data_IF_168119460062
#
_entry.id   IF_168119460062
#
_cell.length_a   1.000
_cell.length_b   1.000
_cell.length_c   1.000
_cell.angle_alpha   90.00
_cell.angle_beta   90.00
_cell.angle_gamma   90.00
#
_symmetry.space_group_name_H-M   'P 1'
#
loop_
_entity.id
_entity.type
_entity.pdbx_description
1 polymer ?
2 polymer ?
3 polymer ?
4 water ?
#
# COMPACT_ATOMS: atom_id res chain seq x y z
N UNK A 1 -5.91 7.57 -0.07
CA UNK A 1 -5.64 6.95 1.21
C UNK A 1 -4.16 6.78 1.46
N UNK A 2 -3.88 6.28 2.68
CA UNK A 2 -2.50 5.99 3.07
C UNK A 2 -1.88 4.89 2.22
N UNK A 3 -0.56 4.82 2.18
CA UNK A 3 0.12 3.67 1.55
C UNK A 3 -0.31 2.33 2.15
N UNK A 4 -0.32 1.35 1.25
CA UNK A 4 -0.55 -0.01 1.74
C UNK A 4 0.62 -0.51 2.59
N UNK A 5 0.37 -1.66 3.24
CA UNK A 5 1.42 -2.34 4.00
C UNK A 5 2.66 -2.71 3.18
N UNK A 6 3.81 -2.79 3.85
CA UNK A 6 4.97 -3.42 3.17
C UNK A 6 4.61 -4.81 2.68
N UNK A 7 5.19 -5.27 1.57
CA UNK A 7 4.88 -6.60 1.04
C UNK A 7 5.48 -7.71 1.88
N UNK B 1 -8.09 4.92 -3.60
CA UNK B 1 -7.12 4.12 -2.82
C UNK B 1 -5.74 4.76 -2.81
N UNK B 2 -5.03 4.46 -1.73
CA UNK B 2 -3.66 4.90 -1.61
C UNK B 2 -2.72 4.11 -2.49
N UNK B 3 -1.44 4.46 -2.51
CA UNK B 3 -0.45 3.68 -3.29
C UNK B 3 -0.12 2.35 -2.64
N UNK B 4 0.44 1.44 -3.44
CA UNK B 4 0.98 0.21 -2.85
C UNK B 4 2.04 0.50 -1.82
N UNK B 5 2.13 -0.47 -0.91
CA UNK B 5 3.25 -0.47 0.00
C UNK B 5 4.51 -0.81 -0.78
N UNK B 6 5.67 -0.65 -0.14
CA UNK B 6 6.98 -0.97 -0.73
C UNK B 6 7.22 -2.48 -0.68
N UNK B 7 8.21 -2.92 -1.42
CA UNK B 7 8.55 -4.34 -1.40
C UNK B 7 8.84 -4.81 0.02
N UNK C 1 -9.29 4.74 1.11
CA UNK C 1 -8.81 3.56 1.85
C UNK C 1 -7.32 3.36 1.57
N UNK C 2 -6.68 2.55 2.41
CA UNK C 2 -5.27 2.21 2.21
C UNK C 2 -5.04 1.56 0.85
N UNK C 3 -3.85 1.79 0.35
CA UNK C 3 -3.32 1.07 -0.80
C UNK C 3 -3.12 -0.38 -0.48
N UNK C 4 -2.79 -1.13 -1.52
CA UNK C 4 -2.61 -2.58 -1.37
C UNK C 4 -1.27 -2.93 -0.72
N UNK C 5 -1.19 -4.17 -0.19
CA UNK C 5 0.10 -4.71 0.24
C UNK C 5 1.08 -4.61 -0.92
N UNK C 6 2.32 -4.37 -0.55
CA UNK C 6 3.40 -4.24 -1.49
C UNK C 6 3.86 -5.54 -2.07
N UNK C 7 4.77 -5.47 -3.05
CA UNK C 7 5.30 -6.67 -3.71
C UNK C 7 6.20 -7.51 -2.83
#
# INVERSE_FOLDING_TARGET
GPPGPPG
PGPPGPP
PPGPPGP
#
